data_IF_821667847129
#
_entry.id   IF_821667847129
#
_cell.length_a   1.000
_cell.length_b   1.000
_cell.length_c   1.000
_cell.angle_alpha   90.00
_cell.angle_beta   90.00
_cell.angle_gamma   90.00
#
_symmetry.space_group_name_H-M   'P 1'
#
loop_
_entity.id
_entity.type
_entity.pdbx_description
1 polymer ?
#
# COMPACT_ATOMS: atom_id res chain seq x y z
N UNK A 1 -13.59 24.22 -6.20
CA UNK A 1 -13.01 23.28 -4.90
C UNK A 1 -11.86 22.49 -5.48
N UNK A 2 -10.84 22.78 -4.61
CA UNK A 2 -9.23 21.83 -4.67
C UNK A 2 -9.95 20.56 -4.59
N UNK A 3 -9.07 19.65 -5.50
CA UNK A 3 -9.63 18.46 -5.72
C UNK A 3 -8.78 17.99 -4.02
N UNK A 4 -9.83 17.20 -3.86
CA UNK A 4 -9.06 16.66 -1.91
C UNK A 4 -7.92 15.67 -2.40
N UNK A 5 -6.18 15.69 -2.15
CA UNK A 5 -5.42 15.03 -2.52
C UNK A 5 -5.72 13.97 -1.33
N UNK A 6 -5.60 12.62 -1.76
CA UNK A 6 -5.02 11.58 -0.50
C UNK A 6 -3.98 11.33 0.20
N UNK A 7 -3.21 12.35 -0.35
CA UNK A 7 -1.79 12.77 0.53
C UNK A 7 -1.25 13.45 0.67
N UNK A 8 -0.24 14.15 1.59
CA UNK A 8 0.24 15.35 1.37
C UNK A 8 1.86 14.93 1.87
N UNK A 9 2.85 15.62 0.90
CA UNK A 9 4.38 15.55 1.46
C UNK A 9 4.91 16.10 1.58
N UNK A 10 5.72 16.52 3.14
CA UNK A 10 6.51 17.71 3.50
C UNK A 10 7.59 17.41 3.76
N UNK A 11 8.79 18.34 3.65
CA UNK A 11 10.24 18.13 4.17
C UNK A 11 10.59 19.09 4.80
N UNK A 12 11.56 18.81 5.99
CA UNK A 12 11.98 20.25 6.48
C UNK A 12 13.74 19.52 6.87
N UNK A 13 14.50 19.50 6.67
CA UNK A 13 15.66 19.48 6.37
C UNK A 13 15.85 17.73 5.71
N UNK A 14 16.94 17.21 6.25
CA UNK A 14 16.98 15.95 5.30
C UNK A 14 16.25 14.92 5.83
N UNK A 15 14.85 15.03 6.35
CA UNK A 15 13.75 14.31 6.66
C UNK A 15 12.52 14.92 5.84
N UNK A 16 12.06 13.73 5.33
CA UNK A 16 10.60 13.56 4.83
C UNK A 16 9.21 12.94 5.57
N UNK A 17 7.92 13.74 5.72
CA UNK A 17 6.79 12.88 5.83
C UNK A 17 5.67 13.04 4.55
N UNK A 18 5.92 11.91 4.84
CA UNK A 18 4.46 11.58 3.57
C UNK A 18 3.25 11.07 4.33
N UNK A 19 2.04 11.62 4.03
CA UNK A 19 0.59 11.08 4.55
C UNK A 19 0.19 10.76 3.57
N UNK A 20 -0.10 9.23 3.75
CA UNK A 20 -1.56 8.40 3.28
C UNK A 20 -2.75 8.64 3.81
N UNK A 21 -3.91 9.16 3.33
CA UNK A 21 -4.99 9.60 4.39
C UNK A 21 -6.11 9.36 3.47
N UNK A 22 -6.73 8.34 3.24
CA UNK A 22 -7.82 8.33 2.32
C UNK A 22 -7.57 7.05 1.19
N UNK A 23 -8.81 7.33 0.16
CA UNK A 23 -8.27 6.01 -0.95
C UNK A 23 -6.97 6.05 -2.27
N UNK A 24 -6.70 5.13 -2.06
CA UNK A 24 -5.27 5.07 -3.22
C UNK A 24 -5.97 4.81 -4.64
N UNK A 25 -6.08 5.85 -5.10
CA UNK A 25 -6.82 5.70 -6.72
C UNK A 25 -5.91 6.77 -7.43
N UNK A 26 -6.13 6.24 -8.78
CA UNK A 26 -5.41 7.14 -10.22
C UNK A 26 -6.77 7.99 -10.76
N UNK A 27 -7.78 8.10 -10.02
CA UNK A 27 -8.99 8.60 -10.66
C UNK A 27 -8.34 10.03 -10.96
N UNK A 28 -8.90 10.44 -12.47
CA UNK A 28 -8.28 11.68 -12.81
C UNK A 28 -8.78 13.68 -12.13
N UNK A 29 -10.16 13.14 -11.32
CA UNK A 29 -11.00 13.96 -10.60
C UNK A 29 -10.69 14.31 -9.44
N UNK A 30 -9.42 13.33 -8.65
CA UNK A 30 -8.89 13.79 -7.53
C UNK A 30 -7.25 14.10 -8.07
N UNK A 31 -7.13 15.09 -8.27
CA UNK A 31 -5.52 15.65 -8.31
C UNK A 31 -4.89 14.83 -7.54
N UNK A 32 -4.65 13.59 -7.39
CA UNK A 32 -3.95 12.59 -7.05
C UNK A 32 -3.71 11.39 -7.86
N UNK A 33 -2.86 11.60 -9.11
CA UNK A 33 -2.35 10.87 -9.51
C UNK A 33 -1.07 10.19 -8.99
N UNK A 34 -1.02 8.60 -9.03
CA UNK A 34 0.16 8.19 -8.53
C UNK A 34 1.43 8.95 -8.91
N UNK A 35 1.34 9.10 -10.36
CA UNK A 35 2.47 9.23 -11.37
C UNK A 35 2.99 10.92 -10.37
N UNK A 36 2.47 11.67 -9.54
CA UNK A 36 2.18 12.81 -8.74
C UNK A 36 3.09 12.74 -7.50
N UNK A 37 2.62 11.53 -7.25
CA UNK A 37 3.48 10.88 -5.67
C UNK A 37 4.93 10.52 -5.87
N UNK A 38 4.62 9.00 -6.65
CA UNK A 38 5.86 8.77 -7.25
C UNK A 38 6.89 9.95 -8.40
N UNK A 39 6.89 10.83 -8.89
CA UNK A 39 7.38 12.25 -8.74
C UNK A 39 7.93 12.65 -7.77
N UNK A 40 7.19 13.36 -6.62
CA UNK A 40 7.44 14.37 -5.72
C UNK A 40 8.35 13.02 -5.01
N UNK A 41 8.37 11.62 -4.35
CA UNK A 41 9.29 10.88 -4.04
C UNK A 41 10.54 10.74 -4.68
N UNK A 42 10.40 10.79 -6.00
CA UNK A 42 11.70 10.61 -6.59
C UNK A 42 12.76 11.79 -7.05
N UNK A 43 11.82 13.07 -6.83
CA UNK A 43 12.68 14.23 -6.72
C UNK A 43 13.08 15.01 -5.25
N UNK A 44 12.23 13.97 -4.42
CA UNK A 44 12.65 14.02 -3.12
C UNK A 44 14.52 14.42 -2.57
N UNK A 45 14.94 15.31 -2.22
CA UNK A 45 16.56 15.47 -1.24
C UNK A 45 16.24 15.15 -0.10
N UNK A 46 16.08 13.89 0.45
CA UNK A 46 15.91 14.00 1.96
C UNK A 46 16.63 12.70 2.22
N UNK A 47 17.02 12.25 3.19
CA UNK A 47 17.77 11.03 3.53
C UNK A 47 16.99 9.84 4.26
N UNK A 48 15.90 10.75 5.08
CA UNK A 48 15.18 9.66 5.73
C UNK A 48 13.12 10.19 5.41
N UNK A 49 12.49 9.02 5.26
CA UNK A 49 10.70 9.47 5.20
C UNK A 49 10.43 8.62 6.40
N UNK A 50 9.44 9.15 6.73
CA UNK A 50 8.40 9.17 7.32
C UNK A 50 6.89 8.64 7.09
N UNK A 51 6.24 7.66 6.10
CA UNK A 51 4.91 7.49 5.40
C UNK A 51 3.70 6.96 6.59
N UNK A 52 3.36 8.13 6.62
CA UNK A 52 2.13 8.08 8.01
C UNK A 52 0.89 7.55 6.95
N UNK A 53 0.00 5.88 7.42
CA UNK A 53 -1.10 5.55 6.83
C UNK A 53 -2.39 5.91 7.58
N UNK A 54 -3.11 6.34 7.11
CA UNK A 54 -4.15 6.09 7.54
C UNK A 54 -5.29 6.12 6.57
N UNK A 55 -5.71 4.41 5.59
CA UNK A 55 -6.53 4.20 4.59
C UNK A 55 -6.86 2.74 4.68
N UNK A 56 -7.75 2.91 4.15
CA UNK A 56 -8.93 1.15 3.72
C UNK A 56 -8.00 0.49 2.13
N UNK A 57 -7.31 1.15 1.71
CA UNK A 57 -6.48 0.85 0.55
C UNK A 57 -6.56 1.27 -1.30
N UNK A 58 -7.33 0.81 -1.82
CA UNK A 58 -7.78 1.33 -3.22
C UNK A 58 -7.01 0.27 -4.24
N UNK A 59 -6.86 1.00 -5.51
CA UNK A 59 -6.12 0.57 -6.41
C UNK A 59 -5.15 -0.23 -6.40
N UNK A 60 -4.56 -1.71 -7.12
CA UNK A 60 -3.41 -2.45 -6.16
C UNK A 60 -2.14 -2.38 -7.18
N UNK A 61 -2.35 -1.38 -8.44
CA UNK A 61 -1.27 -1.19 -9.45
C UNK A 61 -0.80 0.07 -8.49
N UNK A 62 -1.62 1.22 -8.46
CA UNK A 62 -1.37 2.28 -7.48
C UNK A 62 -0.28 2.15 -6.03
N UNK A 63 -0.99 1.19 -4.93
CA UNK A 63 -0.11 0.37 -3.89
C UNK A 63 0.78 0.12 -4.37
N UNK A 64 1.57 -0.63 -5.53
CA UNK A 64 2.48 -1.32 -5.53
C UNK A 64 3.38 -0.10 -6.32
N UNK A 65 3.01 0.79 -6.90
CA UNK A 65 4.34 2.04 -7.52
C UNK A 65 4.89 2.63 -6.53
N UNK A 66 4.00 3.15 -5.33
CA UNK A 66 4.28 3.48 -4.36
C UNK A 66 5.12 2.66 -3.41
N UNK A 67 5.00 1.45 -3.01
CA UNK A 67 5.44 0.16 -2.38
C UNK A 67 7.05 0.11 -3.21
N UNK A 68 7.46 0.34 -4.44
CA UNK A 68 8.37 0.23 -4.95
C UNK A 68 9.30 1.36 -5.27
N UNK A 69 8.27 2.33 -5.29
CA UNK A 69 9.19 3.84 -5.71
C UNK A 69 10.06 4.12 -3.73
N UNK A 70 9.29 3.55 -2.77
CA UNK A 70 9.89 3.75 -1.56
C UNK A 70 10.94 2.94 -1.29
N UNK A 71 10.26 1.37 -1.91
CA UNK A 71 11.37 0.22 -1.62
C UNK A 71 12.95 0.44 -2.18
N UNK A 72 12.71 0.95 -3.38
CA UNK A 72 14.03 1.65 -3.91
C UNK A 72 14.42 2.64 -4.24
N UNK A 73 14.35 3.29 -3.03
CA UNK A 73 14.77 4.94 -2.68
C UNK A 73 16.11 4.31 -1.77
N UNK A 74 16.98 5.37 -1.77
CA UNK A 74 18.25 5.44 -1.14
C UNK A 74 18.25 6.28 0.27
N UNK A 75 16.22 6.89 0.08
CA UNK A 75 16.31 6.92 1.79
C UNK A 75 15.91 5.96 2.44
N UNK A 76 16.22 6.08 4.06
CA UNK A 76 15.87 5.15 5.30
C UNK A 76 14.14 5.50 5.31
N UNK A 77 13.36 4.40 4.95
CA UNK A 77 12.00 4.57 5.34
C UNK A 77 11.99 3.94 6.19
N UNK A 78 10.86 4.77 6.96
CA UNK A 78 9.72 4.16 8.36
C UNK A 78 8.33 4.20 8.24
N UNK A 79 7.73 3.36 7.93
CA UNK A 79 6.19 3.49 7.68
C UNK A 79 5.21 3.18 8.85
N UNK A 80 4.34 4.00 9.20
CA UNK A 80 3.17 4.64 10.48
C UNK A 80 2.11 4.19 10.14
N UNK A 81 1.16 3.45 10.96
CA UNK A 81 0.01 2.86 10.64
C UNK A 81 -0.67 3.81 11.90
N UNK A 82 -1.20 4.83 11.68
CA UNK A 82 -1.91 5.59 12.50
C UNK A 82 -3.41 5.78 12.62
N UNK A 83 -3.87 4.64 12.03
CA UNK A 83 -5.08 3.91 11.90
C UNK A 83 -4.87 3.16 11.37
N UNK A 84 -5.73 3.09 9.87
CA UNK A 84 -5.89 1.73 9.21
C UNK A 84 -4.65 1.65 8.25
N UNK A 85 -4.39 0.70 7.83
CA UNK A 85 -3.37 0.24 7.10
C UNK A 85 -4.11 -0.79 5.81
N UNK A 86 -5.43 -0.97 5.25
CA UNK A 86 -5.99 -2.15 5.07
C UNK A 86 -5.70 -1.93 3.29
N UNK A 87 -5.73 -3.20 2.72
CA UNK A 87 -5.37 -3.71 1.22
C UNK A 87 -4.36 -3.05 0.92
N UNK A 88 -4.69 -2.55 -0.65
CA UNK A 88 -3.30 -1.58 -0.80
C UNK A 88 -2.73 -1.04 0.09
N UNK A 89 -2.78 0.07 1.01
CA UNK A 89 -2.27 0.35 2.05
C UNK A 89 -1.69 -0.39 3.28
N UNK A 90 -2.26 -1.71 3.15
CA UNK A 90 -1.04 -2.20 3.68
C UNK A 90 0.29 -2.98 2.92
N UNK A 91 -0.13 -3.08 1.76
CA UNK A 91 0.96 -3.48 0.66
C UNK A 91 2.37 -2.37 0.90
N UNK A 92 1.64 -1.01 1.13
CA UNK A 92 2.83 0.51 1.15
C UNK A 92 3.65 0.24 2.33
N UNK A 93 2.47 -0.29 3.61
CA UNK A 93 3.26 -0.70 4.80
C UNK A 93 4.41 -1.02 4.98
N UNK A 94 4.55 -2.27 3.63
CA UNK A 94 5.42 -3.45 3.77
C UNK A 94 6.82 -2.98 3.25
N UNK A 95 6.98 -1.36 2.89
CA UNK A 95 8.10 -0.71 2.40
C UNK A 95 9.14 -0.18 3.49
N UNK A 96 8.28 -0.52 4.41
CA UNK A 96 9.29 0.16 5.34
C UNK A 96 10.43 -0.23 5.86
N UNK A 97 12.14 0.12 5.84
CA UNK A 97 12.71 -0.30 6.67
C UNK A 97 12.46 -0.51 8.50
N UNK A 98 11.58 -0.16 8.25
CA UNK A 98 11.40 0.08 9.96
C UNK A 98 9.64 0.02 10.06
N UNK A 99 8.91 -0.99 11.01
CA UNK A 99 7.39 -0.35 10.60
C UNK A 99 6.94 -0.46 11.79
N UNK A 100 6.25 0.84 11.97
CA UNK A 100 5.47 1.13 13.33
C UNK A 100 3.72 0.89 13.45
N UNK A 101 3.07 0.20 14.02
CA UNK A 101 1.73 0.01 14.23
C UNK A 101 1.55 0.18 15.34
N UNK A 102 0.72 1.55 15.45
CA UNK A 102 0.06 2.33 17.16
C UNK A 102 -0.84 1.18 17.69
N UNK A 103 -1.35 1.61 19.13
CA UNK A 103 -1.67 0.21 19.58
C UNK A 103 -3.22 -0.10 19.48
N UNK A 104 -3.28 1.29 18.53
CA UNK A 104 -5.06 1.02 18.28
C UNK A 104 -5.54 1.11 16.89
N UNK A 105 -4.53 0.86 15.96
CA UNK A 105 -4.57 0.73 14.42
C UNK A 105 -4.32 -0.33 14.09
N UNK A 106 -5.09 -1.09 13.02
CA UNK A 106 -5.25 -2.16 12.59
C UNK A 106 -4.37 -2.31 11.16
N UNK A 107 -3.89 -3.30 10.53
CA UNK A 107 -4.06 -3.50 9.65
C UNK A 107 -5.11 -4.68 8.75
N UNK A 108 -4.89 -4.60 7.75
CA UNK A 108 -6.29 -5.79 7.15
C UNK A 108 -5.55 -5.49 5.68
N UNK A 109 -5.59 -7.27 5.68
CA UNK A 109 -5.10 -7.97 4.51
C UNK A 109 -5.79 -8.71 3.57
N UNK A 110 -5.87 -8.89 2.18
CA UNK A 110 -7.01 -9.94 1.34
C UNK A 110 -6.41 -10.30 -0.29
N UNK A 111 -7.01 -11.13 -0.83
CA UNK A 111 -6.94 -11.00 -2.03
C UNK A 111 -7.04 -10.06 -2.65
N UNK A 112 -6.69 -9.75 -4.05
CA UNK A 112 -6.92 -8.37 -4.87
C UNK A 112 -8.56 -8.93 -5.41
N UNK A 113 -9.54 -8.04 -5.48
CA UNK A 113 -10.71 -8.16 -6.43
C UNK A 113 -10.90 -7.21 -7.24
N UNK A 114 -12.37 -7.59 -8.18
CA UNK A 114 -12.82 -6.89 -9.28
C UNK A 114 -14.35 -6.66 -9.48
N UNK A 115 -14.39 -6.20 -10.33
CA UNK A 115 -16.07 -6.60 -10.74
C UNK A 115 -16.10 -7.17 -12.46
N UNK A 116 -15.70 -8.00 -12.68
CA UNK A 116 -15.84 -8.74 -14.58
C UNK A 116 -17.39 -9.44 -14.24
N UNK A 117 -17.67 -8.89 -15.85
CA UNK A 117 -18.84 -9.50 -16.73
C UNK A 117 -18.03 -10.20 -18.11
N UNK A 118 -18.56 -10.73 -18.52
CA UNK A 118 -18.51 -11.87 -19.70
C UNK A 118 -19.02 -13.28 -19.73
N UNK A 119 -17.97 -13.92 -21.23
CA UNK A 119 -18.61 -15.48 -21.32
C UNK A 119 -17.70 -16.20 -19.68
N UNK A 120 -18.13 -17.72 -20.08
CA UNK A 120 -16.99 -18.57 -19.25
C UNK A 120 -15.66 -18.25 -19.56
N UNK A 121 -15.04 -17.91 -20.51
CA UNK A 121 -13.63 -17.95 -21.29
C UNK A 121 -13.08 -16.44 -20.64
N UNK A 122 -13.68 -15.21 -20.97
CA UNK A 122 -13.47 -14.41 -20.47
C UNK A 122 -13.73 -14.16 -18.89
N UNK A 123 -14.31 -14.92 -17.79
CA UNK A 123 -14.32 -14.95 -16.40
C UNK A 123 -13.25 -15.64 -15.91
N UNK A 124 -12.54 -16.72 -16.33
CA UNK A 124 -11.67 -17.35 -16.15
C UNK A 124 -10.96 -16.95 -16.18
N UNK A 125 -10.45 -15.77 -17.67
CA UNK A 125 -9.29 -15.14 -17.81
C UNK A 125 -8.59 -13.95 -16.80
N UNK A 126 -10.08 -13.54 -16.06
CA UNK A 126 -10.00 -12.10 -15.07
C UNK A 126 -9.79 -12.90 -14.11
N UNK A 127 -10.12 -13.98 -13.78
CA UNK A 127 -9.92 -15.07 -11.93
C UNK A 127 -8.08 -15.02 -12.40
N UNK A 128 -7.98 -15.67 -13.43
CA UNK A 128 -6.76 -15.74 -13.76
C UNK A 128 -5.43 -14.43 -13.34
N UNK A 129 -5.65 -13.47 -14.21
CA UNK A 129 -5.62 -12.44 -13.82
C UNK A 129 -5.22 -12.01 -12.29
N UNK A 130 -6.20 -11.70 -11.53
CA UNK A 130 -6.29 -11.45 -10.41
C UNK A 130 -5.44 -12.16 -9.46
N UNK A 131 -5.34 -13.67 -9.47
CA UNK A 131 -4.52 -14.05 -9.01
C UNK A 131 -2.98 -13.77 -8.75
N UNK A 132 -2.69 -13.60 -10.23
CA UNK A 132 -1.28 -13.14 -10.92
C UNK A 132 -1.11 -11.55 -9.74
N UNK A 133 -2.09 -10.80 -9.49
CA UNK A 133 -2.38 -9.22 -9.58
C UNK A 133 -2.04 -9.86 -7.31
N UNK A 134 -2.84 -10.68 -6.99
CA UNK A 134 -2.59 -10.58 -5.50
C UNK A 134 -1.35 -11.47 -5.01
N UNK A 135 -0.77 -12.45 -5.94
CA UNK A 135 1.01 -12.43 -5.91
C UNK A 135 1.79 -11.55 -5.74
N UNK A 136 1.51 -10.40 -6.42
CA UNK A 136 2.07 -9.41 -6.36
C UNK A 136 2.19 -9.19 -5.13
N UNK A 137 0.88 -8.95 -4.55
CA UNK A 137 1.01 -8.26 -2.99
C UNK A 137 1.36 -9.51 -1.52
N UNK A 138 1.22 -10.47 -2.08
CA UNK A 138 1.94 -11.94 -1.28
C UNK A 138 3.30 -11.32 -1.52
N UNK A 139 3.98 -11.12 -2.65
CA UNK A 139 5.63 -11.01 -2.68
C UNK A 139 5.69 -9.64 -1.50
N UNK A 140 5.39 -8.53 -1.58
CA UNK A 140 5.14 -7.42 -0.63
C UNK A 140 5.66 -8.25 0.77
N UNK A 141 4.36 -8.89 1.15
CA UNK A 141 4.43 -9.40 2.13
C UNK A 141 5.81 -10.09 2.69
N UNK A 142 5.67 -11.20 2.26
CA UNK A 142 6.82 -12.17 1.89
C UNK A 142 7.98 -11.66 2.57
N UNK A 143 8.39 -10.56 1.57
CA UNK A 143 9.95 -9.94 1.70
C UNK A 143 9.74 -9.02 3.09
N UNK A 144 9.27 -9.37 4.21
CA UNK A 144 9.08 -8.31 5.35
C UNK A 144 8.78 -9.44 6.35
N UNK A 145 7.81 -10.03 6.54
CA UNK A 145 7.11 -11.11 7.59
C UNK A 145 7.97 -12.10 7.65
N UNK A 146 7.88 -12.97 8.79
CA UNK A 146 8.13 -14.09 9.55
C UNK A 146 7.42 -15.12 9.02
N UNK A 147 6.20 -15.17 9.11
CA UNK A 147 5.48 -16.27 8.60
C UNK A 147 5.62 -16.68 7.47
N UNK A 148 5.68 -17.91 6.79
CA UNK A 148 5.36 -18.59 5.39
C UNK A 148 4.04 -18.02 4.75
N UNK A 149 4.78 -18.03 3.37
CA UNK A 149 3.99 -17.47 1.98
C UNK A 149 2.47 -18.51 2.41
N UNK A 150 2.51 -19.42 2.12
CA UNK A 150 1.11 -20.21 2.22
C UNK A 150 0.43 -20.07 3.74
N UNK A 151 1.07 -19.56 4.59
CA UNK A 151 0.41 -18.37 6.26
C UNK A 151 -0.10 -17.46 5.47
N UNK A 152 0.53 -16.47 4.79
CA UNK A 152 0.29 -15.11 4.56
C UNK A 152 -1.06 -15.33 3.46
N UNK A 153 -1.16 -16.19 2.71
CA UNK A 153 -2.20 -16.76 1.98
C UNK A 153 -3.56 -17.21 2.52
N UNK A 154 -3.17 -17.89 3.46
CA UNK A 154 -4.30 -18.19 4.48
C UNK A 154 -5.04 -16.63 4.94
N UNK A 155 -4.27 -16.56 4.95
CA UNK A 155 -4.74 -14.68 6.12
C UNK A 155 -5.55 -13.37 5.33
N UNK A 156 -4.68 -13.46 3.79
CA UNK A 156 -5.81 -12.96 2.62
C UNK A 156 -7.02 -13.36 2.04
N UNK A 157 -6.83 -15.10 1.95
CA UNK A 157 -8.29 -15.60 1.81
C UNK A 157 -9.66 -15.71 2.80
N UNK A 158 -9.16 -14.75 4.44
CA UNK A 158 -10.04 -15.09 4.98
C UNK A 158 -9.80 -13.86 5.45
N UNK A 159 -9.35 -12.74 4.65
CA UNK A 159 -9.71 -11.61 4.28
C UNK A 159 -9.57 -10.90 6.15
N UNK A 160 -8.15 -11.00 6.59
CA UNK A 160 -7.87 -10.98 7.93
C UNK A 160 -7.52 -9.96 8.33
N UNK A 161 -8.06 -9.75 9.57
CA UNK A 161 -7.87 -7.97 10.37
C UNK A 161 -6.53 -8.42 11.91
N UNK A 162 -5.60 -7.78 11.13
CA UNK A 162 -4.24 -7.84 12.27
C UNK A 162 -4.47 -6.35 13.21
N UNK A 163 -4.36 -6.35 14.49
CA UNK A 163 -3.61 -5.89 15.88
C UNK A 163 -2.13 -5.60 15.75
N UNK A 164 -2.07 -4.43 16.41
CA UNK A 164 -0.62 -4.28 16.82
C UNK A 164 0.33 -5.38 17.62
N UNK A 165 -0.53 -6.57 18.23
CA UNK A 165 0.19 -7.36 19.13
C UNK A 165 0.40 -8.28 18.45
N UNK A 166 -0.53 -8.55 17.30
CA UNK A 166 -0.52 -9.77 15.85
C UNK A 166 0.61 -9.53 14.72
N UNK A 167 0.91 -8.69 14.81
CA UNK A 167 1.56 -8.12 13.56
C UNK A 167 3.17 -7.80 13.87
#
# INVERSE_FOLDING_TARGET
MDAKKYYSLESKNDVADLYIFGDITSWPWLESDVSAIVNELQSLDAKEINVHINSYGGEVAEGLAIYNTLKNSDMKVTTICDGFACSAASVIFMAGDERIINEASLLMIHNAWTYANGNATELRKAAEDLDKITQASVNAYVSRAVISEDEIKNLMDNETWITAQEA
#
